data_IF_112259527806
#
_entry.id   IF_112259527806
#
_cell.length_a   1.000
_cell.length_b   1.000
_cell.length_c   1.000
_cell.angle_alpha   90.00
_cell.angle_beta   90.00
_cell.angle_gamma   90.00
#
_symmetry.space_group_name_H-M   'P 1'
#
loop_
_entity.id
_entity.type
_entity.pdbx_description
1 polymer ?
#
# COMPACT_ATOMS: atom_id res chain seq x y z
N UNK A 1 15.84 40.31 23.93
CA UNK A 1 14.21 40.22 23.05
C UNK A 1 14.69 38.71 21.72
N UNK A 2 14.54 37.61 22.42
CA UNK A 2 15.28 37.00 21.18
C UNK A 2 14.19 35.70 21.38
N UNK A 3 13.65 35.16 20.25
CA UNK A 3 12.18 34.38 20.65
C UNK A 3 12.96 33.09 19.16
N UNK A 4 13.23 32.34 20.16
CA UNK A 4 13.61 30.81 18.93
C UNK A 4 12.44 30.17 18.85
N UNK A 5 12.15 30.21 17.58
CA UNK A 5 10.75 29.32 16.97
C UNK A 5 11.39 27.71 16.66
N UNK A 6 11.00 26.93 17.80
CA UNK A 6 11.36 25.31 17.65
C UNK A 6 9.95 24.87 16.43
N UNK A 7 10.39 24.90 14.89
CA UNK A 7 9.60 23.98 14.84
C UNK A 7 8.97 22.86 15.09
N UNK A 8 8.02 22.23 15.55
CA UNK A 8 8.23 20.79 15.95
C UNK A 8 7.45 19.70 14.70
N UNK A 9 8.29 19.71 13.44
CA UNK A 9 7.58 18.90 12.35
C UNK A 9 7.40 17.16 13.21
N UNK A 10 6.11 16.88 13.73
CA UNK A 10 5.84 15.73 13.83
C UNK A 10 5.56 15.22 12.69
N UNK A 11 6.45 14.50 12.40
CA UNK A 11 6.33 13.09 10.95
C UNK A 11 5.74 12.25 12.31
N UNK A 12 4.35 12.11 11.98
CA UNK A 12 3.27 11.02 12.35
C UNK A 12 3.79 9.68 10.93
N UNK A 13 4.33 8.75 11.87
CA UNK A 13 4.31 7.64 10.69
C UNK A 13 3.03 7.12 10.77
N UNK A 14 2.70 6.72 9.66
CA UNK A 14 0.95 5.82 9.33
C UNK A 14 1.66 4.56 8.62
N UNK A 15 0.42 3.81 9.61
CA UNK A 15 0.54 2.49 9.58
C UNK A 15 -0.38 1.78 8.59
N UNK A 16 -0.53 1.51 7.54
CA UNK A 16 -1.66 1.60 6.29
C UNK A 16 -2.33 0.06 6.72
N UNK A 17 -3.58 -0.06 7.49
CA UNK A 17 -4.34 -1.16 7.77
C UNK A 17 -5.40 -1.62 6.51
N UNK A 18 -5.35 -3.09 5.78
CA UNK A 18 -6.23 -2.95 4.61
C UNK A 18 -7.31 -3.93 5.67
N UNK A 19 -8.45 -3.57 5.03
CA UNK A 19 -9.78 -3.59 5.55
C UNK A 19 -10.64 -4.26 3.84
N UNK A 20 -10.85 -5.55 4.27
CA UNK A 20 -11.13 -6.62 3.11
C UNK A 20 -12.61 -6.72 3.34
N UNK A 21 -13.59 -6.05 2.59
CA UNK A 21 -14.87 -6.11 2.26
C UNK A 21 -15.26 -7.39 0.95
N UNK A 22 -15.49 -8.92 1.15
CA UNK A 22 -15.85 -9.65 0.46
C UNK A 22 -17.12 -9.09 0.32
N UNK A 23 -17.70 -8.81 -1.26
CA UNK A 23 -18.89 -8.59 -1.47
C UNK A 23 -19.68 -10.36 -1.70
N UNK A 24 -19.08 -11.53 -1.72
CA UNK A 24 -19.83 -13.09 -2.25
C UNK A 24 -19.06 -13.46 -1.17
N UNK A 25 -20.26 -14.37 -0.58
CA UNK A 25 -19.85 -15.32 0.26
C UNK A 25 -18.64 -16.65 -0.45
N UNK A 26 -17.65 -16.49 -0.07
CA UNK A 26 -16.34 -17.27 -0.42
C UNK A 26 -16.58 -17.73 1.27
N UNK A 27 -15.78 -19.19 1.34
CA UNK A 27 -15.69 -19.65 2.76
C UNK A 27 -14.26 -18.88 2.99
N UNK A 28 -14.61 -18.93 4.67
CA UNK A 28 -12.66 -18.79 5.27
C UNK A 28 -11.77 -17.73 4.80
N UNK A 29 -12.36 -16.45 4.41
CA UNK A 29 -11.56 -15.22 4.46
C UNK A 29 -10.78 -15.05 6.05
N UNK A 30 -9.51 -14.94 6.39
CA UNK A 30 -9.11 -15.12 7.58
C UNK A 30 -9.59 -13.43 8.75
N UNK A 31 -10.41 -13.50 9.57
CA UNK A 31 -11.52 -12.65 10.27
C UNK A 31 -10.35 -11.60 10.63
N UNK A 32 -9.45 -11.45 10.55
CA UNK A 32 -8.10 -10.75 11.22
C UNK A 32 -7.88 -9.05 10.82
N UNK A 33 -7.57 -8.62 11.49
CA UNK A 33 -7.30 -7.06 10.76
C UNK A 33 -5.77 -7.15 10.11
N UNK A 34 -6.05 -7.20 8.66
CA UNK A 34 -4.80 -8.17 7.88
C UNK A 34 -4.01 -6.42 8.03
N UNK A 35 -2.77 -6.55 8.26
CA UNK A 35 -1.50 -5.61 8.65
C UNK A 35 -1.11 -5.42 7.22
N UNK A 36 -0.95 -4.40 6.31
CA UNK A 36 -0.09 -4.29 4.44
C UNK A 36 0.92 -4.71 5.18
N UNK A 37 1.13 -6.08 4.68
CA UNK A 37 2.68 -7.02 4.34
C UNK A 37 2.70 -6.88 3.32
N UNK A 38 3.80 -6.36 2.70
CA UNK A 38 4.25 -6.32 1.18
C UNK A 38 5.98 -7.17 1.10
N UNK A 39 6.33 -7.39 -0.32
CA UNK A 39 7.30 -8.26 -0.65
C UNK A 39 7.58 -8.02 -1.40
N UNK A 40 9.03 -7.86 -1.12
CA UNK A 40 10.48 -7.87 -2.19
C UNK A 40 10.47 -6.26 -2.79
N UNK A 41 11.26 -5.69 -3.48
CA UNK A 41 11.65 -4.35 -4.06
C UNK A 41 10.77 -4.64 -5.16
N UNK A 42 9.15 -4.44 -5.59
CA UNK A 42 9.21 -4.54 -6.85
C UNK A 42 7.86 -3.88 -6.79
N UNK A 43 7.12 -5.10 -5.87
CA UNK A 43 5.19 -5.81 -6.17
C UNK A 43 4.70 -4.99 -4.70
N UNK A 44 3.78 -4.43 -4.06
CA UNK A 44 2.98 -5.07 -3.31
C UNK A 44 1.54 -5.95 -3.01
N UNK A 45 2.00 -6.49 -1.55
CA UNK A 45 1.42 -7.93 -1.51
C UNK A 45 0.29 -7.26 -0.16
N UNK A 46 -0.48 -8.85 0.42
CA UNK A 46 -1.19 -8.07 1.96
C UNK A 46 -1.37 -9.80 2.29
N UNK A 47 -0.65 -10.19 3.51
CA UNK A 47 -1.32 -11.61 3.82
C UNK A 47 -0.03 -11.61 5.15
N UNK A 48 0.19 -13.02 5.32
CA UNK A 48 1.14 -12.98 6.75
C UNK A 48 1.99 -13.19 6.11
N UNK A 49 3.09 -12.26 6.22
CA UNK A 49 4.59 -12.28 5.69
C UNK A 49 5.27 -13.29 5.79
N UNK A 50 5.30 -14.18 7.29
CA UNK A 50 5.91 -15.57 7.25
C UNK A 50 5.89 -16.69 6.10
N UNK A 51 4.63 -16.68 5.63
CA UNK A 51 4.45 -17.25 4.85
C UNK A 51 5.25 -17.51 3.52
N UNK A 52 6.01 -15.76 3.25
CA UNK A 52 7.01 -16.10 2.10
C UNK A 52 8.07 -16.70 2.54
N UNK A 53 8.62 -17.50 1.64
CA UNK A 53 10.26 -17.57 1.87
C UNK A 53 10.98 -16.79 0.99
N UNK A 54 10.72 -15.29 1.47
CA UNK A 54 11.96 -14.30 1.33
C UNK A 54 12.56 -13.58 2.35
N UNK A 55 13.89 -13.29 2.48
CA UNK A 55 14.34 -12.72 3.81
C UNK A 55 14.22 -11.12 3.51
N UNK A 56 13.37 -10.57 2.39
CA UNK A 56 12.72 -9.06 2.13
C UNK A 56 11.40 -8.90 2.44
N UNK A 57 10.85 -9.81 2.64
CA UNK A 57 9.46 -10.08 3.36
C UNK A 57 8.95 -9.39 4.69
N UNK A 58 8.39 -8.03 4.74
CA UNK A 58 8.28 -7.00 5.79
C UNK A 58 7.33 -6.46 5.82
N UNK A 59 6.25 -6.58 6.67
CA UNK A 59 5.60 -5.25 7.12
C UNK A 59 5.89 -3.99 6.91
N UNK A 60 4.95 -2.98 5.73
CA UNK A 60 5.61 -2.02 5.58
C UNK A 60 5.10 -0.37 6.38
N UNK A 61 5.92 0.27 6.86
CA UNK A 61 5.65 1.85 7.47
C UNK A 61 5.12 2.61 6.26
N UNK A 62 4.23 3.52 5.77
CA UNK A 62 4.69 4.34 5.14
C UNK A 62 4.57 6.09 5.66
N UNK A 63 5.56 6.57 5.06
CA UNK A 63 5.39 7.87 5.63
C UNK A 63 5.62 9.21 4.28
N UNK A 64 4.62 9.91 4.52
CA UNK A 64 4.42 11.01 2.83
C UNK A 64 6.10 11.81 3.12
N UNK A 65 6.15 12.10 2.07
CA UNK A 65 7.29 12.90 1.90
C UNK A 65 6.99 14.80 2.34
N UNK A 66 8.03 15.36 3.45
CA UNK A 66 8.01 16.23 3.89
C UNK A 66 7.74 17.43 3.05
N UNK A 67 8.02 17.46 1.90
CA UNK A 67 8.21 18.00 0.56
C UNK A 67 6.81 18.43 -0.63
N UNK A 68 6.84 16.73 -0.48
CA UNK A 68 5.33 16.37 -1.33
C UNK A 68 4.36 15.34 -0.35
N UNK A 69 3.40 15.91 0.25
CA UNK A 69 2.45 15.26 1.31
C UNK A 69 1.80 13.95 0.84
N UNK A 70 1.70 14.31 -0.71
CA UNK A 70 1.03 13.13 -1.25
C UNK A 70 1.86 12.18 -2.06
N UNK A 71 3.22 12.14 -2.29
CA UNK A 71 3.89 11.05 -2.55
C UNK A 71 5.18 10.59 -1.35
N UNK A 72 4.30 9.15 -1.26
CA UNK A 72 4.21 8.21 -0.05
C UNK A 72 5.41 6.93 -0.15
N UNK A 73 6.45 7.20 0.70
CA UNK A 73 7.44 6.18 1.10
C UNK A 73 7.22 5.15 1.76
N UNK A 74 7.68 4.27 1.43
CA UNK A 74 7.45 3.14 2.30
C UNK A 74 8.65 2.02 2.98
N UNK A 75 8.92 2.22 4.41
CA UNK A 75 9.81 1.53 4.77
C UNK A 75 9.94 0.01 5.81
N UNK A 76 10.47 -0.86 6.00
CA UNK A 76 9.91 -2.07 6.60
C UNK A 76 10.10 -1.86 7.61
N UNK A 77 9.14 -2.55 8.55
CA UNK A 77 8.67 -2.44 9.95
C UNK A 77 9.98 -3.55 10.36
N UNK A 78 11.02 -2.94 10.50
CA UNK A 78 12.34 -3.61 11.51
C UNK A 78 12.11 -4.00 12.53
N UNK A 79 11.23 -4.01 13.39
CA UNK A 79 11.12 -4.33 14.54
C UNK A 79 10.03 -5.56 14.70
N UNK A 80 9.27 -5.62 13.31
CA UNK A 80 8.07 -7.00 13.11
C UNK A 80 9.17 -8.17 12.83
N UNK A 81 10.31 -8.14 12.55
CA UNK A 81 11.23 -9.03 11.36
C UNK A 81 12.25 -9.81 12.52
N UNK A 82 12.15 -11.06 12.05
CA UNK A 82 13.74 -11.60 12.46
C UNK A 82 14.78 -11.65 11.52
N UNK A 83 14.59 -11.45 10.56
CA UNK A 83 15.74 -10.93 9.44
C UNK A 83 15.51 -9.57 9.10
N UNK A 84 16.47 -8.71 8.99
CA UNK A 84 16.01 -7.39 8.33
C UNK A 84 16.74 -7.65 6.65
N UNK A 85 15.23 -6.98 6.50
CA UNK A 85 15.46 -6.77 4.60
C UNK A 85 16.46 -5.72 3.81
N UNK A 86 16.65 -5.98 3.25
CA UNK A 86 18.12 -5.29 2.67
C UNK A 86 17.18 -3.42 2.24
N UNK A 87 15.80 -3.48 1.98
CA UNK A 87 15.42 -2.14 1.15
C UNK A 87 15.04 -0.97 2.05
N UNK A 88 14.72 -0.08 1.74
CA UNK A 88 14.36 0.80 2.50
C UNK A 88 14.17 2.04 1.84
N UNK A 89 13.03 3.00 2.02
CA UNK A 89 12.43 4.19 1.68
C UNK A 89 12.28 4.38 -0.04
N UNK A 90 11.24 3.13 -0.35
CA UNK A 90 10.82 2.90 -1.41
C UNK A 90 9.97 4.18 -1.85
N UNK A 91 9.51 4.21 -3.28
CA UNK A 91 8.28 5.09 -3.22
C UNK A 91 7.10 4.17 -3.83
N UNK A 92 6.37 4.20 -3.45
CA UNK A 92 5.03 3.44 -3.38
C UNK A 92 4.24 3.74 -4.67
N UNK A 93 3.47 3.53 -5.40
CA UNK A 93 3.31 3.70 -6.45
C UNK A 93 2.06 2.42 -7.48
N UNK A 94 1.21 3.32 -8.03
CA UNK A 94 0.12 2.79 -8.36
C UNK A 94 0.31 2.53 -9.84
N UNK A 95 -0.10 1.73 -11.09
CA UNK A 95 -0.52 2.15 -12.71
C UNK A 95 -0.99 3.12 -12.96
N UNK A 96 -0.71 3.96 -14.24
CA UNK A 96 -1.06 5.57 -14.30
C UNK A 96 -2.54 4.90 -14.87
N UNK A 97 -3.35 5.84 -15.14
CA UNK A 97 -4.95 5.11 -15.75
C UNK A 97 -4.74 4.17 -16.86
N UNK A 98 -4.06 5.01 -18.11
CA UNK A 98 -3.89 4.37 -19.23
C UNK A 98 -2.76 3.01 -19.36
N UNK A 99 -2.33 2.72 -18.35
CA UNK A 99 -1.50 1.23 -17.97
C UNK A 99 -2.15 0.01 -18.46
N UNK A 100 -1.02 -0.78 -19.05
CA UNK A 100 -2.30 -2.08 -19.36
C UNK A 100 -1.51 -2.72 -18.13
N UNK A 101 -0.47 -2.34 -17.01
CA UNK A 101 -0.15 -2.57 -16.03
C UNK A 101 -1.15 -2.48 -14.60
N UNK A 102 -1.58 -3.62 -13.48
CA UNK A 102 -2.53 -3.13 -12.49
C UNK A 102 -1.84 -3.33 -11.54
N UNK A 103 -0.65 -4.36 -11.10
CA UNK A 103 -0.04 -4.30 -10.26
C UNK A 103 0.17 -3.14 -9.34
N UNK A 104 0.16 -2.55 -7.77
CA UNK A 104 0.48 -1.80 -6.89
C UNK A 104 2.20 -1.91 -6.50
N UNK A 105 3.27 -0.78 -6.51
CA UNK A 105 4.65 -1.28 -6.77
C UNK A 105 5.42 -0.30 -5.66
N UNK A 106 6.83 -0.44 -5.28
CA UNK A 106 7.50 -0.05 -4.80
C UNK A 106 8.70 0.76 -5.92
N UNK A 107 9.22 1.48 -6.32
CA UNK A 107 10.06 2.22 -6.75
C UNK A 107 11.34 2.59 -5.91
N UNK A 108 12.84 2.62 -6.46
CA UNK A 108 13.86 3.29 -5.63
C UNK A 108 13.43 4.71 -5.71
N UNK A 109 13.81 5.28 -5.00
CA UNK A 109 13.80 6.99 -4.40
C UNK A 109 14.72 7.68 -5.67
N UNK A 110 13.83 7.77 -6.27
CA UNK A 110 14.55 8.35 -8.27
C UNK A 110 14.18 7.92 -9.18
N UNK A 111 13.14 6.94 -9.26
CA UNK A 111 12.95 6.07 -10.61
C UNK A 111 11.74 6.75 -11.21
N UNK A 112 11.72 6.87 -12.45
CA UNK A 112 11.13 7.40 -12.75
C UNK A 112 10.24 5.63 -13.79
N UNK A 113 9.17 5.87 -13.17
CA UNK A 113 8.79 4.67 -14.36
C UNK A 113 7.82 4.90 -15.22
N UNK A 114 7.82 4.70 -16.39
CA UNK A 114 6.64 5.29 -17.58
C UNK A 114 5.68 4.44 -17.10
N UNK A 115 4.17 5.25 -17.48
CA UNK A 115 3.17 4.12 -16.98
C UNK A 115 2.62 3.91 -15.17
N UNK A 116 3.43 4.86 -14.85
CA UNK A 116 3.30 4.79 -13.41
C UNK A 116 3.14 6.35 -12.26
N UNK A 117 2.41 5.87 -11.02
CA UNK A 117 2.01 7.41 -10.86
C UNK A 117 2.44 7.25 -9.16
N UNK A 118 3.01 8.25 -8.78
CA UNK A 118 3.83 8.11 -7.62
C UNK A 118 3.26 9.26 -6.67
N UNK A 119 2.40 10.06 -6.83
CA UNK A 119 1.93 10.93 -6.04
C UNK A 119 0.27 10.62 -6.07
N UNK A 120 -0.14 11.99 -5.57
CA UNK A 120 -1.52 11.72 -5.50
C UNK A 120 -2.44 10.70 -4.15
N UNK A 121 -1.04 10.47 -3.67
CA UNK A 121 -1.90 9.11 -2.16
C UNK A 121 -2.57 10.37 -1.22
N UNK A 122 -3.67 10.40 -1.10
CA UNK A 122 -4.59 10.76 0.19
C UNK A 122 -5.17 10.37 1.40
N UNK A 123 -5.04 10.68 2.73
CA UNK A 123 -6.16 10.44 3.53
C UNK A 123 -7.61 10.83 3.15
N UNK A 124 -8.96 10.18 3.46
CA UNK A 124 -9.92 11.29 3.60
C UNK A 124 -10.32 10.24 4.54
N UNK A 125 -10.63 10.98 5.83
CA UNK A 125 -10.57 10.32 7.31
C UNK A 125 -9.83 9.12 7.27
N UNK A 126 -10.52 7.85 7.44
CA UNK A 126 -9.65 6.49 7.76
C UNK A 126 -9.17 6.16 6.25
N UNK A 127 -9.58 6.36 5.45
CA UNK A 127 -9.86 5.69 3.95
C UNK A 127 -8.60 6.43 2.99
N UNK A 128 -7.49 5.37 2.41
CA UNK A 128 -6.64 5.75 1.25
C UNK A 128 -7.14 6.25 -0.28
N UNK A 129 -7.61 7.20 -0.78
CA UNK A 129 -7.98 7.60 -1.72
C UNK A 129 -6.69 8.29 -2.62
N UNK A 130 -7.29 8.13 -3.93
CA UNK A 130 -5.69 8.69 -5.04
C UNK A 130 -6.23 9.69 -5.52
N UNK A 131 -5.91 11.06 -6.21
CA UNK A 131 -6.36 11.82 -6.59
C UNK A 131 -5.69 11.57 -8.31
N UNK A 132 -6.99 11.49 -9.36
CA UNK A 132 -7.16 11.34 -10.88
C UNK A 132 -6.60 12.85 -11.32
N UNK A 133 -6.32 12.45 -12.67
CA UNK A 133 -5.88 13.61 -13.38
C UNK A 133 -6.99 14.80 -13.46
N UNK A 134 -7.97 14.46 -13.41
CA UNK A 134 -9.02 15.48 -13.13
C UNK A 134 -9.12 16.03 -12.21
N UNK A 135 -8.53 15.52 -10.69
CA UNK A 135 -8.45 16.66 -9.86
C UNK A 135 -9.51 15.56 -8.94
N UNK A 136 -10.31 14.76 -9.70
CA UNK A 136 -11.41 13.65 -8.27
C UNK A 136 -10.62 13.24 -7.53
N UNK A 137 -11.44 12.35 -6.73
CA UNK A 137 -10.56 11.10 -5.79
C UNK A 137 -11.06 9.97 -5.78
N UNK A 138 -10.49 8.84 -5.88
CA UNK A 138 -10.69 7.74 -6.29
C UNK A 138 -10.09 6.68 -5.51
N UNK A 139 -10.81 5.40 -5.75
CA UNK A 139 -10.33 4.29 -4.28
C UNK A 139 -11.10 2.95 -5.46
N UNK A 140 -10.17 2.46 -6.34
CA UNK A 140 -10.21 1.57 -7.56
C UNK A 140 -9.22 0.27 -6.95
N UNK A 141 -8.89 0.53 -5.66
CA UNK A 141 -8.40 -0.58 -4.88
C UNK A 141 -8.86 -1.65 -5.04
N UNK A 142 -7.93 -3.52 -5.70
CA UNK A 142 -8.55 -4.73 -5.60
C UNK A 142 -6.91 -5.62 -5.11
N UNK A 143 -7.83 -6.95 -5.35
CA UNK A 143 -6.86 -8.03 -5.06
C UNK A 143 -7.11 -9.43 -6.02
N UNK A 144 -5.95 -9.54 -6.34
CA UNK A 144 -5.86 -11.26 -6.66
C UNK A 144 -5.10 -12.23 -6.20
N UNK A 145 -5.29 -13.61 -5.93
CA UNK A 145 -5.22 -14.43 -5.16
C UNK A 145 -3.81 -14.34 -5.56
N UNK A 146 -2.65 -14.98 -4.61
CA UNK A 146 -1.60 -15.67 -5.34
C UNK A 146 -1.70 -17.28 -5.24
N UNK A 147 -0.36 -17.88 -5.65
CA UNK A 147 -0.49 -19.61 -4.99
C UNK A 147 0.05 -19.51 -3.93
N UNK A 148 0.42 -18.28 -3.24
CA UNK A 148 0.05 -18.89 -1.78
C UNK A 148 -1.31 -18.86 -0.65
N UNK A 149 -1.33 -19.56 -0.26
CA UNK A 149 -2.90 -19.15 0.16
C UNK A 149 -3.09 -18.39 1.42
N UNK A 150 -3.72 -17.11 1.50
CA UNK A 150 -3.63 -16.21 2.50
C UNK A 150 -2.83 -15.01 1.87
N UNK A 151 -2.28 -15.32 0.54
CA UNK A 151 -1.50 -14.13 0.17
C UNK A 151 -2.18 -13.33 -0.91
N UNK A 152 -1.80 -12.13 -1.07
CA UNK A 152 -2.64 -11.81 -2.13
C UNK A 152 -2.23 -10.62 -2.46
N UNK A 153 -2.00 -10.25 -4.47
CA UNK A 153 -1.43 -8.89 -4.98
C UNK A 153 -2.05 -7.92 -5.00
N UNK A 154 -1.56 -6.87 -4.75
CA UNK A 154 -2.52 -5.19 -4.37
C UNK A 154 -2.32 -4.86 -5.70
N UNK A 155 -3.69 -4.87 -6.47
CA UNK A 155 -4.09 -3.86 -7.23
C UNK A 155 -4.94 -2.59 -7.53
N UNK A 156 -4.36 -2.03 -8.90
CA UNK A 156 -5.08 -0.83 -8.85
C UNK A 156 -5.94 -0.59 -10.46
N UNK A 157 -7.11 0.16 -10.37
CA UNK A 157 -7.87 0.25 -11.74
C UNK A 157 -7.98 -0.85 -12.48
N UNK A 158 -8.55 -1.84 -12.21
CA UNK A 158 -9.09 -2.87 -13.21
C UNK A 158 -9.66 -2.73 -14.25
N UNK A 159 -9.04 -2.58 -15.60
CA UNK A 159 -9.74 -2.25 -16.86
C UNK A 159 -10.44 -3.50 -17.32
N UNK A 160 -10.24 -4.31 -16.95
CA UNK A 160 -10.91 -5.81 -17.95
C UNK A 160 -12.33 -6.19 -17.11
N UNK A 161 -13.07 -6.84 -18.07
CA UNK A 161 -14.45 -6.80 -17.77
C UNK A 161 -14.47 -8.75 -16.65
N UNK A 162 -13.39 -9.43 -16.90
CA UNK A 162 -12.71 -10.53 -16.28
C UNK A 162 -13.25 -10.70 -14.78
N UNK A 163 -14.17 -10.79 -14.21
CA UNK A 163 -14.25 -10.48 -12.46
C UNK A 163 -14.49 -11.61 -11.80
N UNK A 164 -13.31 -12.63 -12.28
CA UNK A 164 -13.76 -13.83 -11.32
C UNK A 164 -12.10 -13.82 -11.00
N UNK A 165 -11.76 -14.30 -9.51
CA UNK A 165 -11.03 -14.20 -8.64
C UNK A 165 -10.04 -12.51 -8.30
N UNK A 166 -11.42 -11.67 -8.31
CA UNK A 166 -11.22 -10.44 -8.00
C UNK A 166 -11.26 -9.81 -6.24
N UNK A 167 -11.47 -9.15 -5.92
CA UNK A 167 -11.26 -8.97 -4.34
C UNK A 167 -11.30 -7.33 -4.35
N UNK A 168 -12.67 -6.56 -3.91
CA UNK A 168 -12.44 -5.05 -4.02
C UNK A 168 -11.87 -4.75 -2.51
N UNK A 169 -11.41 -4.09 -2.78
CA UNK A 169 -10.86 -3.47 -1.28
C UNK A 169 -10.78 -1.97 -0.51
N UNK A 170 -11.16 -2.10 0.55
CA UNK A 170 -10.98 -0.53 0.89
C UNK A 170 -9.83 -0.50 1.76
N UNK A 171 -8.58 0.60 1.30
CA UNK A 171 -7.34 0.49 1.93
C UNK A 171 -7.38 1.92 3.11
N UNK A 172 -7.17 1.27 4.40
CA UNK A 172 -7.50 2.37 5.37
C UNK A 172 -5.94 2.49 6.30
N UNK A 173 -6.07 3.69 7.22
CA UNK A 173 -4.94 4.20 8.13
C UNK A 173 -4.98 3.09 9.35
N UNK A 174 -6.54 2.70 9.83
CA UNK A 174 -6.81 2.12 11.73
C UNK A 174 -7.38 0.47 10.54
N UNK A 175 -6.95 -0.13 11.82
CA UNK A 175 -7.35 -1.60 11.83
C UNK A 175 -8.44 -1.87 12.20
N UNK A 176 -9.65 -2.20 11.32
CA UNK A 176 -11.23 -2.57 11.65
C UNK A 176 -10.88 -2.88 13.36
N UNK A 177 -12.06 -2.26 14.33
CA UNK A 177 -12.90 -2.61 15.09
C UNK A 177 -13.69 -3.68 15.16
N UNK A 178 -13.59 -4.58 16.35
CA UNK A 178 -13.46 -5.98 16.19
C UNK A 178 -15.20 -5.70 16.89
#
# INVERSE_FOLDING_TARGET
MERVISSSSHLLYHTICITIRSSRSRPSLPKFPTILTILSPGDAYFGDYTQFNDSNAAPVIFTPQTDDEETWIGAPNTTAVTTTPTWSNLTFTIPSSDSDVHNVAFLESNSSSTGRQTSGFAFYGNFVLVEADDGSYESLWYATATETDGIYNLRWNETGDDTDDKIILNLRRTAPSN
#
